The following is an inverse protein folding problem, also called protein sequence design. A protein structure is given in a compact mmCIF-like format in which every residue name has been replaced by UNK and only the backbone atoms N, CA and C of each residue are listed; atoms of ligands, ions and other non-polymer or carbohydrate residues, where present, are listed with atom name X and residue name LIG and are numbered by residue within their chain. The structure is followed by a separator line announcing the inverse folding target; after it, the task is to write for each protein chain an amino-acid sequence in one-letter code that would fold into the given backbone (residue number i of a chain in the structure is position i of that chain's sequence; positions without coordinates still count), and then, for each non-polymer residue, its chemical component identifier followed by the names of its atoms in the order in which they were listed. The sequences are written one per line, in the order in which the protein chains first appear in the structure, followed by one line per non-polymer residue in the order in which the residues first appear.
data_IF_137637216267
#
_entry.id   IF_137637216267
#
_cell.length_a   1.000
_cell.length_b   1.000
_cell.length_c   1.000
_cell.angle_alpha   90.00
_cell.angle_beta   90.00
_cell.angle_gamma   90.00
#
_symmetry.space_group_name_H-M   'P 1'
#
loop_
_entity.id
_entity.type
_entity.pdbx_description
1 polymer ?
#
# COMPACT_ATOMS: atom_id res chain seq x y z
N UNK A 1 -62.38 -40.46 -66.43
CA UNK A 1 -61.40 -40.31 -67.42
C UNK A 1 -62.03 -38.83 -67.58
N UNK A 2 -61.05 -37.70 -67.64
CA UNK A 2 -61.23 -35.66 -67.71
C UNK A 2 -61.36 -34.92 -66.61
N UNK A 3 -60.25 -34.00 -66.34
CA UNK A 3 -60.15 -33.58 -65.47
C UNK A 3 -60.80 -31.73 -65.92
N UNK A 4 -61.00 -31.26 -64.81
CA UNK A 4 -60.64 -29.64 -65.07
C UNK A 4 -61.03 -29.23 -63.49
N UNK A 5 -60.29 -28.15 -63.12
CA UNK A 5 -59.38 -27.56 -62.37
C UNK A 5 -60.34 -26.08 -62.63
N UNK A 6 -60.88 -25.58 -61.21
CA UNK A 6 -61.07 -24.07 -61.43
C UNK A 6 -60.51 -23.57 -59.72
N UNK A 7 -59.78 -22.66 -59.62
CA UNK A 7 -58.96 -22.02 -58.42
C UNK A 7 -59.97 -20.83 -58.28
N UNK A 8 -60.81 -20.92 -57.40
CA UNK A 8 -60.94 -19.71 -56.65
C UNK A 8 -60.20 -19.57 -55.06
N UNK A 9 -59.63 -18.45 -55.10
CA UNK A 9 -59.04 -17.60 -53.92
C UNK A 9 -59.91 -17.68 -53.38
N UNK A 10 -59.95 -17.84 -51.50
CA UNK A 10 -60.20 -16.85 -50.49
C UNK A 10 -59.34 -16.97 -49.29
N UNK A 11 -58.69 -15.98 -48.73
CA UNK A 11 -58.16 -15.21 -47.90
C UNK A 11 -59.35 -15.28 -46.59
N UNK A 12 -58.95 -15.83 -45.65
CA UNK A 12 -59.11 -15.40 -43.73
C UNK A 12 -58.82 -16.13 -42.88
N UNK A 13 -58.24 -15.58 -41.83
CA UNK A 13 -58.00 -15.63 -40.51
C UNK A 13 -58.08 -16.86 -40.06
N UNK A 14 -57.04 -16.94 -39.00
CA UNK A 14 -56.52 -17.92 -37.98
C UNK A 14 -56.82 -16.91 -36.79
N UNK A 15 -57.62 -17.67 -36.35
CA UNK A 15 -57.33 -17.54 -34.73
C UNK A 15 -56.98 -18.18 -33.57
N UNK A 16 -56.15 -19.38 -33.64
CA UNK A 16 -55.97 -20.17 -32.41
C UNK A 16 -55.40 -19.62 -31.18
N UNK A 17 -56.23 -19.14 -30.18
CA UNK A 17 -55.84 -18.27 -29.10
C UNK A 17 -55.25 -19.96 -28.01
N UNK A 18 -53.98 -19.81 -28.51
CA UNK A 18 -53.17 -20.74 -27.48
C UNK A 18 -52.83 -19.89 -26.15
N UNK A 19 -53.75 -20.25 -25.27
CA UNK A 19 -53.24 -19.74 -23.89
C UNK A 19 -52.23 -19.86 -23.38
N UNK A 20 -51.08 -19.15 -23.74
CA UNK A 20 -49.79 -19.03 -23.10
C UNK A 20 -50.10 -18.12 -21.76
N UNK A 21 -50.79 -19.03 -21.14
CA UNK A 21 -50.17 -18.56 -19.44
C UNK A 21 -48.72 -18.43 -18.65
N UNK A 22 -48.21 -17.28 -19.60
CA UNK A 22 -47.17 -16.60 -18.87
C UNK A 22 -46.84 -17.43 -17.30
N UNK A 23 -45.48 -18.31 -16.93
CA UNK A 23 -45.79 -18.72 -15.86
C UNK A 23 -45.52 -17.11 -14.69
N UNK A 24 -46.74 -16.72 -14.47
CA UNK A 24 -45.91 -15.72 -13.31
C UNK A 24 -45.00 -16.44 -12.14
N UNK A 25 -43.99 -15.75 -12.33
CA UNK A 25 -42.89 -15.88 -11.68
C UNK A 25 -42.82 -16.16 -10.11
N UNK A 26 -43.03 -16.80 -9.79
CA UNK A 26 -43.48 -16.81 -8.09
C UNK A 26 -42.18 -16.06 -7.30
N UNK A 27 -43.12 -15.42 -6.50
CA UNK A 27 -42.47 -14.18 -5.69
C UNK A 27 -41.51 -15.55 -4.45
N UNK A 28 -40.06 -15.22 -4.72
CA UNK A 28 -39.44 -15.79 -3.48
C UNK A 28 -39.66 -16.02 -2.04
N UNK A 29 -40.12 -17.02 -1.34
CA UNK A 29 -40.15 -16.44 0.08
C UNK A 29 -38.95 -16.31 0.93
N UNK A 30 -39.08 -15.15 1.71
CA UNK A 30 -37.60 -14.41 2.48
C UNK A 30 -36.26 -15.48 2.74
N UNK A 31 -36.60 -16.92 3.11
CA UNK A 31 -35.83 -17.73 3.73
C UNK A 31 -35.04 -18.20 2.31
N UNK A 32 -35.82 -18.38 1.51
CA UNK A 32 -35.11 -18.76 0.04
C UNK A 32 -34.28 -17.76 -0.28
N UNK A 33 -34.66 -16.45 0.08
CA UNK A 33 -33.52 -15.10 -0.70
C UNK A 33 -32.72 -14.82 0.44
N UNK A 34 -32.77 -15.55 1.59
CA UNK A 34 -31.78 -15.12 2.40
C UNK A 34 -30.52 -16.59 2.52
N UNK A 35 -31.13 -17.89 2.06
CA UNK A 35 -29.71 -18.79 1.26
C UNK A 35 -29.35 -18.27 0.26
N UNK A 36 -30.29 -17.24 -0.76
CA UNK A 36 -29.29 -16.86 -2.38
C UNK A 36 -28.67 -15.98 -1.91
N UNK A 37 -28.59 -15.30 -1.04
CA UNK A 37 -27.63 -14.19 -0.77
C UNK A 37 -26.60 -14.93 0.04
N UNK A 38 -26.85 -15.79 0.76
CA UNK A 38 -25.44 -16.10 1.16
C UNK A 38 -24.31 -17.10 0.57
N UNK A 39 -25.28 -17.87 -0.45
CA UNK A 39 -24.57 -18.75 -1.55
C UNK A 39 -24.04 -17.62 -2.47
N UNK A 40 -24.64 -16.71 -2.88
CA UNK A 40 -24.03 -15.50 -3.51
C UNK A 40 -22.38 -14.69 -2.50
N UNK A 41 -22.79 -14.63 -1.41
CA UNK A 41 -21.70 -14.14 -0.90
C UNK A 41 -20.09 -15.24 -1.01
N UNK A 42 -20.90 -16.16 -0.99
CA UNK A 42 -19.76 -17.50 -0.35
C UNK A 42 -19.07 -17.16 -1.87
N UNK A 43 -19.84 -17.58 -2.95
CA UNK A 43 -19.64 -17.58 -3.95
C UNK A 43 -18.41 -16.24 -4.82
N UNK A 44 -18.63 -15.28 -4.08
CA UNK A 44 -17.68 -14.25 -4.81
C UNK A 44 -16.49 -14.00 -3.77
N UNK A 45 -16.52 -14.29 -2.67
CA UNK A 45 -15.85 -14.60 -1.87
C UNK A 45 -14.91 -15.58 -2.28
N UNK A 46 -14.99 -16.71 -2.39
CA UNK A 46 -14.18 -17.99 -2.36
C UNK A 46 -13.60 -17.53 -3.86
N UNK A 47 -13.84 -16.93 -5.41
CA UNK A 47 -13.47 -16.42 -6.50
C UNK A 47 -12.81 -15.19 -6.34
N UNK A 48 -13.17 -14.34 -5.67
CA UNK A 48 -12.16 -12.94 -5.08
C UNK A 48 -10.63 -13.27 -4.64
N UNK A 49 -10.75 -14.58 -3.63
CA UNK A 49 -9.97 -15.09 -2.72
C UNK A 49 -8.84 -15.70 -3.59
N UNK A 50 -9.45 -16.83 -4.63
CA UNK A 50 -8.98 -17.22 -6.09
C UNK A 50 -7.86 -16.17 -7.05
N UNK A 51 -8.54 -15.16 -7.54
CA UNK A 51 -8.27 -13.92 -8.00
C UNK A 51 -6.88 -13.30 -7.40
N UNK A 52 -7.38 -12.89 -6.11
CA UNK A 52 -6.25 -12.36 -5.45
C UNK A 52 -4.86 -13.39 -5.34
N UNK A 53 -5.52 -14.51 -5.06
CA UNK A 53 -3.78 -15.31 -4.43
C UNK A 53 -3.15 -15.44 -6.29
N UNK A 54 -4.10 -15.50 -7.80
CA UNK A 54 -3.62 -15.21 -8.94
C UNK A 54 -2.58 -13.55 -9.11
N UNK A 55 -2.95 -12.71 -8.41
CA UNK A 55 -2.60 -11.50 -8.55
C UNK A 55 -1.34 -11.41 -8.12
N UNK A 56 -1.00 -12.07 -6.89
CA UNK A 56 0.03 -12.12 -5.73
C UNK A 56 1.06 -13.18 -6.55
N UNK A 57 0.66 -13.95 -7.08
CA UNK A 57 1.44 -15.27 -7.72
C UNK A 57 2.25 -14.51 -9.36
N UNK A 58 1.59 -13.80 -9.75
CA UNK A 58 1.90 -12.64 -10.51
C UNK A 58 2.46 -10.88 -10.43
N UNK A 59 3.03 -11.27 -9.08
CA UNK A 59 3.64 -10.10 -8.86
C UNK A 59 3.09 -8.63 -8.83
N UNK A 60 1.53 -8.94 -8.88
CA UNK A 60 0.64 -7.97 -9.21
C UNK A 60 -0.14 -7.67 -7.36
N UNK A 61 0.94 -7.37 -6.86
CA UNK A 61 0.40 -6.78 -5.31
C UNK A 61 -0.77 -6.11 -5.04
N UNK A 62 -0.62 -5.29 -5.75
CA UNK A 62 -1.40 -4.01 -5.75
C UNK A 62 -3.02 -4.42 -6.19
N UNK A 63 -3.81 -4.88 -7.44
CA UNK A 63 -4.78 -5.79 -7.41
C UNK A 63 -4.72 -6.95 -6.42
N UNK A 64 -4.01 -7.11 -6.07
CA UNK A 64 -4.04 -8.31 -4.59
C UNK A 64 -4.45 -7.93 -3.25
N UNK A 65 -4.23 -6.76 -3.25
CA UNK A 65 -4.72 -6.38 -1.96
C UNK A 65 -6.02 -5.81 -1.76
N UNK A 66 -6.10 -4.65 -3.51
CA UNK A 66 -7.46 -4.34 -4.18
C UNK A 66 -8.73 -5.27 -3.92
N UNK A 67 -8.40 -6.75 -4.10
CA UNK A 67 -9.34 -7.78 -4.01
C UNK A 67 -9.64 -8.47 -2.78
N UNK A 68 -8.60 -8.13 -1.84
CA UNK A 68 -8.27 -8.60 -0.92
C UNK A 68 -9.52 -7.63 -0.21
N UNK A 69 -9.27 -6.19 -0.28
CA UNK A 69 -10.14 -5.40 0.68
C UNK A 69 -11.73 -5.29 0.28
N UNK A 70 -12.53 -5.85 -1.17
CA UNK A 70 -13.24 -6.18 -1.07
C UNK A 70 -14.15 -7.23 -0.40
N UNK A 71 -13.49 -8.53 -0.36
CA UNK A 71 -13.94 -9.25 0.87
C UNK A 71 -13.94 -9.21 1.58
N UNK A 72 -13.06 -8.03 2.87
CA UNK A 72 -12.59 -7.49 4.30
C UNK A 72 -13.97 -6.41 4.07
N UNK A 73 -14.61 -6.21 3.39
CA UNK A 73 -15.83 -4.78 3.50
C UNK A 73 -16.81 -5.98 3.38
N UNK A 74 -16.91 -7.38 2.85
CA UNK A 74 -18.25 -7.93 3.27
C UNK A 74 -18.28 -9.15 4.32
N UNK A 75 -16.86 -9.32 4.40
CA UNK A 75 -17.10 -10.33 5.52
C UNK A 75 -15.34 -9.88 6.57
N UNK A 76 -15.53 -8.98 7.51
CA UNK A 76 -14.11 -8.68 7.96
C UNK A 76 -13.36 -9.50 8.77
N UNK A 77 -14.30 -10.70 9.06
CA UNK A 77 -13.45 -11.37 10.36
C UNK A 77 -13.01 -12.67 8.84
N UNK A 78 -12.97 -12.38 7.38
CA UNK A 78 -12.49 -13.61 6.85
C UNK A 78 -10.83 -13.54 7.28
N UNK A 79 -10.24 -14.68 7.86
CA UNK A 79 -8.89 -15.17 8.14
C UNK A 79 -8.50 -15.58 7.15
N UNK A 80 -8.83 -15.81 6.07
CA UNK A 80 -7.80 -16.14 5.14
C UNK A 80 -7.06 -15.35 4.00
N UNK A 81 -8.04 -13.76 4.10
CA UNK A 81 -7.91 -12.97 2.79
C UNK A 81 -6.93 -11.70 4.33
N UNK A 82 -7.44 -11.96 5.95
CA UNK A 82 -6.52 -10.95 6.49
C UNK A 82 -5.04 -11.64 6.08
N UNK A 83 -4.73 -12.98 6.26
CA UNK A 83 -3.19 -14.00 6.31
C UNK A 83 -2.87 -13.47 4.62
N UNK A 84 -3.12 -13.58 3.60
CA UNK A 84 -3.14 -13.19 2.63
C UNK A 84 -2.53 -11.85 2.69
N UNK A 85 -3.28 -10.86 3.07
CA UNK A 85 -3.15 -9.55 2.75
C UNK A 85 -1.54 -9.53 3.90
N UNK A 86 -1.33 -9.59 5.26
CA UNK A 86 -0.17 -10.08 5.51
C UNK A 86 1.11 -10.25 4.97
N UNK A 87 0.66 -11.59 4.09
CA UNK A 87 1.67 -12.15 3.61
C UNK A 87 2.14 -11.23 2.40
N UNK A 88 1.50 -10.10 1.43
CA UNK A 88 1.67 -9.71 0.41
C UNK A 88 2.30 -8.80 0.99
N UNK A 89 1.74 -8.05 1.93
CA UNK A 89 2.36 -6.62 2.79
C UNK A 89 4.16 -7.28 3.78
N UNK A 90 4.07 -8.18 3.72
CA UNK A 90 5.44 -8.66 4.46
C UNK A 90 6.65 -8.27 3.04
N UNK A 91 5.84 -9.35 1.78
CA UNK A 91 6.66 -9.58 0.79
C UNK A 91 7.12 -8.08 0.43
N UNK A 92 5.76 -7.00 -0.29
CA UNK A 92 6.41 -6.02 -0.21
C UNK A 92 7.27 -4.94 0.53
N UNK A 93 7.72 -5.51 1.89
CA UNK A 93 8.65 -4.96 2.66
C UNK A 93 10.30 -5.69 2.05
N UNK A 94 10.25 -6.48 1.59
CA UNK A 94 11.45 -7.56 1.67
C UNK A 94 11.42 -7.42 -0.11
N UNK A 95 11.03 -7.07 -1.15
CA UNK A 95 11.21 -6.96 -2.65
C UNK A 95 12.49 -6.96 -2.99
N UNK A 96 13.12 -5.11 -2.71
CA UNK A 96 14.04 -4.66 -3.19
C UNK A 96 15.07 -4.63 -1.44
N UNK A 97 16.35 -4.35 -1.28
CA UNK A 97 17.31 -4.45 -0.06
C UNK A 97 18.84 -3.68 -1.09
N UNK A 98 19.08 -2.43 -0.59
CA UNK A 98 20.10 -1.84 -0.17
C UNK A 98 20.62 -1.80 1.26
N UNK A 99 21.89 -2.14 1.48
CA UNK A 99 22.85 -1.61 2.28
C UNK A 99 23.96 -0.66 2.23
N UNK A 100 23.67 1.09 3.14
CA UNK A 100 24.73 1.70 3.09
C UNK A 100 25.53 1.75 3.92
N UNK A 101 26.26 2.90 4.43
CA UNK A 101 26.87 3.29 5.61
C UNK A 101 26.51 4.72 5.71
N UNK A 102 26.39 4.89 6.64
CA UNK A 102 26.30 6.16 7.78
C UNK A 102 27.06 6.82 8.66
N UNK A 103 27.77 7.43 8.22
CA UNK A 103 28.93 8.15 8.78
C UNK A 103 28.23 9.26 10.15
N UNK A 104 28.82 9.19 11.13
CA UNK A 104 28.56 9.94 12.65
C UNK A 104 28.57 11.68 11.84
N UNK A 105 29.94 11.64 11.56
CA UNK A 105 30.81 12.91 11.14
C UNK A 105 30.10 13.95 9.54
N UNK A 106 29.63 13.19 9.23
CA UNK A 106 28.54 14.02 8.12
C UNK A 106 27.37 14.60 8.40
N UNK A 107 26.99 15.16 7.06
CA UNK A 107 25.38 16.10 7.25
C UNK A 107 24.93 14.81 6.57
N UNK A 108 23.52 15.47 6.00
CA UNK A 108 22.87 14.37 5.08
C UNK A 108 23.19 13.72 3.74
N UNK A 109 23.43 12.07 4.23
CA UNK A 109 23.78 11.65 3.28
C UNK A 109 22.86 10.73 2.24
N UNK A 110 23.27 10.81 1.14
CA UNK A 110 22.56 10.13 0.44
C UNK A 110 22.24 8.97 0.14
N UNK A 111 21.34 8.15 0.58
CA UNK A 111 21.33 6.39 0.48
C UNK A 111 21.36 5.96 -0.78
N UNK A 112 21.27 6.25 -1.96
CA UNK A 112 21.17 5.80 -3.05
C UNK A 112 19.79 5.31 -3.24
N UNK A 113 18.80 5.28 -2.64
CA UNK A 113 17.33 4.84 -2.75
C UNK A 113 16.55 6.05 -2.53
N UNK A 114 16.33 5.27 -4.02
CA UNK A 114 14.34 6.14 -4.23
C UNK A 114 13.77 5.88 -3.74
N UNK A 115 12.74 6.20 -2.99
CA UNK A 115 11.17 5.95 -1.83
C UNK A 115 10.24 6.52 -2.88
N UNK A 116 8.99 5.86 -2.92
CA UNK A 116 7.92 6.14 -3.94
C UNK A 116 6.66 6.13 -3.29
N UNK A 117 5.62 7.20 -3.15
CA UNK A 117 4.74 7.38 -2.79
C UNK A 117 3.72 6.78 -2.49
N UNK A 118 2.99 6.40 -1.21
CA UNK A 118 2.44 4.66 -1.26
C UNK A 118 2.55 3.88 -0.79
N UNK A 119 3.85 3.33 -1.00
CA UNK A 119 4.50 2.37 -1.01
C UNK A 119 5.67 2.01 -0.09
N UNK A 120 5.35 0.68 0.88
CA UNK A 120 5.82 0.67 2.10
C UNK A 120 7.87 0.31 2.03
N UNK A 121 8.26 1.03 3.01
CA UNK A 121 9.77 1.13 3.24
C UNK A 121 10.48 0.47 4.69
N UNK A 122 10.92 -0.41 4.90
CA UNK A 122 11.65 -0.69 5.79
C UNK A 122 12.84 -0.05 5.95
N UNK A 123 13.44 0.16 7.32
CA UNK A 123 15.16 0.80 7.53
C UNK A 123 15.55 -0.35 8.85
N UNK A 124 16.38 -0.21 8.79
CA UNK A 124 17.53 -1.59 9.91
C UNK A 124 18.42 -0.37 10.10
N UNK A 125 18.81 -0.39 11.05
CA UNK A 125 20.24 0.15 11.06
C UNK A 125 21.50 -0.45 12.52
N UNK A 126 22.10 -0.67 12.33
CA UNK A 126 23.24 -1.36 13.06
C UNK A 126 24.46 -0.80 13.37
N UNK A 127 25.22 -1.31 14.45
CA UNK A 127 26.62 -0.43 14.44
C UNK A 127 26.40 0.56 15.65
N UNK A 128 27.42 1.06 15.90
CA UNK A 128 27.70 2.41 17.16
C UNK A 128 28.07 3.60 16.52
N UNK A 129 28.01 4.69 16.99
CA UNK A 129 28.54 5.79 17.01
C UNK A 129 28.78 6.46 18.21
N UNK A 130 29.41 7.96 18.31
CA UNK A 130 29.79 8.87 19.33
C UNK A 130 29.20 9.70 19.16
N UNK A 131 28.17 10.23 19.77
CA UNK A 131 27.53 11.83 19.94
C UNK A 131 28.41 12.17 20.90
N UNK A 132 28.50 13.55 21.03
CA UNK A 132 29.30 14.75 21.50
C UNK A 132 28.68 15.75 21.62
N UNK A 133 28.90 15.96 23.09
CA UNK A 133 28.08 17.70 22.97
C UNK A 133 29.50 18.13 24.00
N UNK A 134 30.49 19.26 23.77
CA UNK A 134 31.17 20.34 24.46
C UNK A 134 30.67 21.52 24.07
N UNK A 135 30.27 21.99 24.83
CA UNK A 135 29.83 23.25 25.24
C UNK A 135 30.62 24.12 26.59
N UNK A 136 30.71 25.47 26.45
CA UNK A 136 30.91 26.09 27.32
C UNK A 136 29.77 26.90 27.90
N UNK A 137 29.31 26.72 29.07
CA UNK A 137 28.08 27.43 29.49
C UNK A 137 28.35 28.46 30.74
N UNK A 138 26.93 29.53 31.20
CA UNK A 138 27.12 30.37 32.28
C UNK A 138 26.58 29.66 32.91
N UNK A 139 26.20 30.60 34.38
CA UNK A 139 25.60 30.00 35.92
C UNK A 139 24.62 29.98 35.16
N UNK A 140 23.69 30.79 34.35
CA UNK A 140 22.32 30.59 33.67
C UNK A 140 22.44 29.49 32.91
N UNK A 141 22.97 28.85 32.85
CA UNK A 141 22.80 27.37 31.73
C UNK A 141 23.04 27.87 30.10
N UNK A 142 22.21 27.12 29.80
CA UNK A 142 22.01 27.39 28.25
C UNK A 142 20.51 26.54 27.63
N UNK A 143 19.77 27.37 27.16
CA UNK A 143 18.27 26.72 26.34
C UNK A 143 18.86 25.98 25.17
N UNK A 144 18.20 24.45 24.98
CA UNK A 144 18.18 23.80 24.00
C UNK A 144 17.99 24.44 22.54
N UNK A 145 18.15 24.50 21.59
CA UNK A 145 17.36 25.13 20.46
C UNK A 145 16.53 24.26 20.62
N UNK A 146 14.83 24.60 19.26
CA UNK A 146 13.89 23.74 19.23
C UNK A 146 14.47 22.63 18.43
N UNK A 147 15.06 22.77 17.26
CA UNK A 147 15.59 21.68 16.43
C UNK A 147 15.83 21.04 17.17
N UNK A 148 16.63 20.88 18.05
CA UNK A 148 17.60 20.07 18.68
C UNK A 148 16.87 19.10 20.19
N UNK A 149 15.08 19.65 19.92
CA UNK A 149 14.56 18.80 21.14
C UNK A 149 13.78 18.34 20.28
N UNK A 150 13.83 18.38 18.99
CA UNK A 150 12.50 17.83 17.78
C UNK A 150 12.81 16.01 17.74
N UNK A 151 14.05 15.74 17.99
CA UNK A 151 14.58 14.27 18.05
C UNK A 151 15.56 14.23 19.13
N UNK A 152 15.53 12.98 19.41
CA UNK A 152 16.57 12.57 20.47
C UNK A 152 18.28 12.83 19.92
N UNK A 153 19.09 13.13 20.49
CA UNK A 153 20.02 13.57 20.40
C UNK A 153 21.56 12.04 20.08
N UNK A 154 21.87 11.84 18.58
CA UNK A 154 22.71 10.76 18.51
C UNK A 154 21.88 10.08 17.57
N UNK A 155 20.18 10.10 17.64
CA UNK A 155 19.47 9.58 16.49
C UNK A 155 20.00 8.83 14.93
N UNK A 156 19.79 8.21 14.64
CA UNK A 156 19.35 8.06 13.49
C UNK A 156 18.24 8.66 12.46
N UNK A 157 18.23 9.52 11.97
CA UNK A 157 17.41 10.74 11.12
C UNK A 157 17.03 10.75 10.01
N UNK A 158 15.87 10.56 9.43
CA UNK A 158 15.74 10.23 7.96
C UNK A 158 15.05 11.91 6.73
N UNK A 159 15.10 12.06 5.85
CA UNK A 159 14.37 13.18 4.81
C UNK A 159 14.57 12.33 3.52
N UNK A 160 13.58 12.80 2.97
CA UNK A 160 12.98 12.69 1.41
C UNK A 160 13.46 13.74 0.54
N UNK A 161 14.28 13.98 0.14
CA UNK A 161 14.20 15.10 -1.11
C UNK A 161 13.48 14.57 -2.34
N UNK A 162 12.77 15.30 -2.38
CA UNK A 162 11.37 15.10 -3.48
C UNK A 162 11.55 16.03 -5.09
N UNK A 163 12.77 16.74 -4.65
CA UNK A 163 12.96 17.82 -6.02
C UNK A 163 11.97 18.33 -6.80
N UNK A 164 11.60 19.52 -5.89
CA UNK A 164 10.77 20.38 -5.76
C UNK A 164 9.23 19.77 -6.72
N UNK A 165 8.98 19.19 -6.26
CA UNK A 165 7.64 18.72 -6.94
C UNK A 165 6.80 18.68 -5.93
N UNK A 166 5.23 19.51 -6.11
CA UNK A 166 4.67 20.41 -5.29
C UNK A 166 3.71 19.25 -4.50
N UNK A 167 3.45 19.62 -3.32
CA UNK A 167 2.77 18.09 -2.79
C UNK A 167 1.25 18.50 -3.28
N UNK A 168 0.40 17.52 -3.20
CA UNK A 168 -1.17 17.35 -3.67
C UNK A 168 -1.76 18.67 -2.38
N UNK A 169 -1.61 18.72 -1.45
CA UNK A 169 -1.97 19.55 -0.20
C UNK A 169 -1.18 21.10 -0.10
N UNK A 170 -0.54 21.80 -1.25
CA UNK A 170 -0.23 23.23 -0.73
C UNK A 170 1.23 22.92 0.22
N UNK A 171 1.42 21.86 1.16
CA UNK A 171 2.49 22.37 2.07
C UNK A 171 3.19 21.68 1.46
N UNK A 172 4.89 22.04 1.25
CA UNK A 172 5.60 21.37 0.62
C UNK A 172 6.23 19.55 1.61
N UNK A 173 5.85 18.87 0.35
CA UNK A 173 5.73 17.43 0.99
C UNK A 173 7.22 16.49 1.03
N UNK A 174 8.12 17.61 1.17
CA UNK A 174 9.69 17.34 1.24
C UNK A 174 10.42 17.79 2.76
N UNK A 175 9.71 18.53 3.50
CA UNK A 175 10.44 19.41 4.14
C UNK A 175 10.68 18.70 5.74
N UNK A 176 10.45 18.15 5.76
CA UNK A 176 10.52 17.34 7.68
C UNK A 176 11.16 15.95 7.64
N UNK A 177 12.27 16.47 8.04
CA UNK A 177 13.24 15.08 8.88
C UNK A 177 12.26 14.22 9.69
N UNK A 178 12.65 12.97 9.67
CA UNK A 178 11.84 12.53 10.56
C UNK A 178 12.78 11.38 11.49
N UNK A 179 12.30 10.61 12.09
CA UNK A 179 12.92 9.58 13.14
C UNK A 179 12.88 8.15 12.88
N UNK A 180 14.36 7.77 12.50
CA UNK A 180 14.59 6.46 12.27
C UNK A 180 15.23 5.50 13.23
N UNK A 181 15.77 5.89 13.97
CA UNK A 181 16.19 5.17 15.13
C UNK A 181 16.86 3.59 14.68
N UNK A 182 16.85 2.93 15.56
CA UNK A 182 17.18 1.38 14.99
C UNK A 182 16.34 0.66 14.12
N UNK A 183 15.43 0.94 13.90
CA UNK A 183 14.35 0.33 13.28
C UNK A 183 13.17 1.05 13.17
N UNK A 184 12.63 1.41 11.75
CA UNK A 184 11.43 2.05 11.12
C UNK A 184 10.77 1.29 10.01
N UNK A 185 9.82 1.04 10.02
CA UNK A 185 8.53 1.26 8.96
C UNK A 185 7.90 2.01 8.62
N UNK A 186 7.74 2.38 7.43
CA UNK A 186 7.00 3.93 6.94
C UNK A 186 6.19 3.75 5.76
N UNK A 187 5.34 4.63 5.52
CA UNK A 187 5.07 4.75 3.89
C UNK A 187 5.42 6.52 3.43
N UNK A 188 6.16 6.70 2.49
CA UNK A 188 6.19 7.48 2.17
C UNK A 188 4.95 8.60 1.17
N UNK A 189 4.93 10.45 2.12
CA UNK A 189 4.03 11.09 1.51
C UNK A 189 3.82 11.26 -0.27
N UNK A 190 5.35 11.10 -0.80
CA UNK A 190 5.85 11.55 -2.06
C UNK A 190 7.15 10.41 -2.47
N UNK A 191 7.47 10.53 -3.60
CA UNK A 191 8.16 10.21 -4.14
C UNK A 191 9.70 10.55 -3.91
N UNK A 192 10.83 10.44 -3.93
CA UNK A 192 12.04 10.92 -3.88
C UNK A 192 13.21 10.36 -3.05
N UNK A 193 14.50 10.79 -3.16
CA UNK A 193 15.87 10.25 -3.00
C UNK A 193 15.77 10.35 -0.93
N UNK A 194 16.06 9.39 -0.62
CA UNK A 194 16.39 9.19 0.93
C UNK A 194 17.46 9.45 1.11
N UNK A 195 17.66 10.51 2.19
CA UNK A 195 18.77 10.89 3.29
C UNK A 195 18.68 10.59 4.32
N UNK A 196 19.49 10.27 4.71
CA UNK A 196 20.10 9.77 6.57
C UNK A 196 21.05 10.83 7.41
N UNK A 197 21.09 10.47 8.31
CA UNK A 197 22.29 11.77 9.03
C UNK A 197 22.08 10.94 10.75
N UNK A 198 23.10 11.49 11.19
CA UNK A 198 23.16 11.66 12.86
C UNK A 198 22.12 12.77 12.94
N UNK A 199 21.37 12.67 14.47
CA UNK A 199 21.01 14.17 14.81
C UNK A 199 21.59 15.07 15.73
N UNK A 200 22.36 16.01 15.13
CA UNK A 200 23.53 16.25 15.86
C UNK A 200 23.55 18.16 15.54
N UNK A 201 23.95 18.49 15.90
CA UNK A 201 23.91 20.47 15.77
C UNK A 201 25.46 20.34 15.13
N UNK A 202 26.75 19.49 15.54
CA UNK A 202 28.01 19.86 15.22
C UNK A 202 28.38 18.31 14.84
N UNK A 203 28.51 17.84 13.11
CA UNK A 203 29.04 16.74 13.14
C UNK A 203 30.38 16.50 13.06
N UNK A 204 31.24 16.89 13.28
CA UNK A 204 32.99 17.00 12.74
C UNK A 204 33.06 16.45 13.46
N UNK A 205 32.94 16.75 15.36
CA UNK A 205 33.24 16.03 16.38
C UNK A 205 32.74 14.40 16.89
N UNK A 206 31.83 14.03 15.88
CA UNK A 206 31.26 12.75 15.95
C UNK A 206 32.21 11.62 15.84
N UNK A 207 32.25 10.25 16.36
CA UNK A 207 33.02 9.55 15.60
C UNK A 207 32.07 8.27 15.18
N UNK A 208 32.09 7.18 14.53
CA UNK A 208 31.37 5.92 13.78
C UNK A 208 30.63 6.20 13.12
N UNK A 209 29.86 4.87 12.96
CA UNK A 209 28.95 5.13 11.79
C UNK A 209 27.84 3.80 12.11
N UNK A 210 27.02 3.81 11.19
CA UNK A 210 26.13 2.65 11.38
C UNK A 210 26.06 1.81 9.56
N UNK A 211 25.93 0.80 9.73
CA UNK A 211 25.35 -0.12 9.01
C UNK A 211 24.36 0.20 8.57
N UNK A 212 22.93 0.69 7.98
CA UNK A 212 21.86 0.80 7.02
C UNK A 212 21.33 -0.07 6.37
N UNK A 213 20.56 -0.99 6.59
CA UNK A 213 19.53 -1.68 5.11
C UNK A 213 18.47 -1.14 5.71
N UNK A 214 18.06 -0.88 3.74
CA UNK A 214 16.92 -0.49 3.60
C UNK A 214 15.77 -1.08 3.05
N UNK A 215 15.16 -1.30 2.42
CA UNK A 215 13.63 -2.23 2.17
C UNK A 215 12.98 -2.10 1.71
N UNK A 216 12.07 -2.51 0.47
CA UNK A 216 10.84 -2.79 0.18
C UNK A 216 10.46 -2.29 -1.31
N UNK A 217 9.74 -2.02 -1.49
CA UNK A 217 9.85 -1.45 -2.60
C UNK A 217 10.06 -0.03 -3.13
N UNK A 218 11.11 -0.02 -3.28
CA UNK A 218 12.23 0.92 -3.31
C UNK A 218 13.40 0.90 -5.06
N UNK A 219 13.83 1.17 -5.13
CA UNK A 219 14.89 1.98 -5.86
C UNK A 219 16.57 2.07 -6.17
N UNK A 220 17.17 1.59 -6.28
CA UNK A 220 18.60 1.64 -6.15
C UNK A 220 18.74 2.66 -7.33
N UNK A 221 19.94 4.18 -7.21
CA UNK A 221 19.92 5.15 -8.31
C UNK A 221 21.84 5.12 -8.02
#
# INVERSE_FOLDING_TARGET
MWRLAVICLTVCTTLAILGTHAAVSQVAKGKDLDRQHDELLRDFTNRAHKLALQYQQAGSHEKAKDTLKLILQMEPDHEQAKALMDKISKQELTENKKTCKVLANQSWQATGVQVFEGKPVAIEAKGEWVFKMDKSVSPDGMEMPDDMKKFPLGALIGYIDVGGAPAKDGKKNSDRPFLVGSHKVFTPHATGMLYLKMHDSKESDNIGHLSVTISGQVRER
#
